data_IF_738251619569
#
_entry.id   IF_738251619569
#
_cell.length_a   1.000
_cell.length_b   1.000
_cell.length_c   1.000
_cell.angle_alpha   90.00
_cell.angle_beta   90.00
_cell.angle_gamma   90.00
#
_symmetry.space_group_name_H-M   'P 1'
#
loop_
_entity.id
_entity.type
_entity.pdbx_description
1 polymer ?
#
# COMPACT_ATOMS: atom_id res chain seq x y z
N UNK A 1 -41.57 -10.21 -39.84
CA UNK A 1 -41.70 -10.75 -38.29
C UNK A 1 -40.71 -10.12 -37.42
N UNK A 2 -41.31 -10.04 -36.51
CA UNK A 2 -40.70 -9.83 -35.22
C UNK A 2 -39.74 -10.89 -34.75
N UNK A 3 -38.66 -10.28 -34.28
CA UNK A 3 -37.77 -11.58 -33.38
C UNK A 3 -38.07 -11.86 -32.46
N UNK A 4 -37.26 -12.55 -31.55
CA UNK A 4 -37.73 -13.14 -30.22
C UNK A 4 -37.78 -12.00 -29.47
N UNK A 5 -36.33 -11.32 -29.37
CA UNK A 5 -36.28 -10.11 -28.60
C UNK A 5 -37.15 -9.30 -28.31
N UNK A 6 -37.65 -8.91 -29.80
CA UNK A 6 -38.86 -7.90 -29.95
C UNK A 6 -39.85 -8.21 -29.73
N UNK A 7 -40.61 -9.64 -29.30
CA UNK A 7 -41.40 -9.83 -28.70
C UNK A 7 -41.24 -9.94 -27.43
N UNK A 8 -40.20 -10.39 -26.73
CA UNK A 8 -40.19 -10.33 -25.12
C UNK A 8 -40.59 -8.53 -24.90
N UNK A 9 -39.58 -7.95 -25.52
CA UNK A 9 -39.48 -6.42 -25.13
C UNK A 9 -40.45 -5.90 -24.90
N UNK A 10 -41.95 -6.20 -26.08
CA UNK A 10 -43.32 -5.54 -26.34
C UNK A 10 -44.05 -6.37 -25.17
N UNK A 11 -43.75 -7.64 -24.64
CA UNK A 11 -44.48 -8.32 -23.60
C UNK A 11 -43.86 -7.78 -22.17
N UNK A 12 -43.03 -7.16 -21.78
CA UNK A 12 -42.46 -6.40 -20.60
C UNK A 12 -42.48 -4.70 -21.43
N UNK A 13 -43.10 -4.41 -22.06
CA UNK A 13 -43.59 -3.01 -22.28
C UNK A 13 -42.64 -2.46 -22.10
N UNK A 14 -41.40 -2.41 -22.60
CA UNK A 14 -40.27 -1.65 -23.25
C UNK A 14 -40.17 -1.62 -24.51
N UNK A 15 -39.71 -0.20 -25.19
CA UNK A 15 -39.71 0.07 -26.36
C UNK A 15 -38.24 -0.50 -27.56
N UNK A 16 -38.05 -1.12 -28.45
CA UNK A 16 -37.14 -1.30 -28.87
C UNK A 16 -35.82 -0.46 -29.15
N UNK A 17 -35.01 -0.70 -28.40
CA UNK A 17 -34.22 0.48 -29.00
C UNK A 17 -32.98 0.76 -30.26
N UNK A 18 -33.49 -0.27 -31.01
CA UNK A 18 -33.06 0.06 -32.30
C UNK A 18 -34.40 0.15 -33.03
N UNK A 19 -35.56 0.62 -32.92
CA UNK A 19 -36.72 1.26 -33.71
C UNK A 19 -36.16 2.80 -33.66
N UNK A 20 -35.49 3.34 -32.11
CA UNK A 20 -35.39 5.19 -32.36
C UNK A 20 -34.02 5.62 -32.93
N UNK A 21 -34.06 5.10 -34.46
CA UNK A 21 -33.17 5.77 -34.92
C UNK A 21 -33.41 7.42 -34.49
N UNK A 22 -33.22 8.15 -34.04
CA UNK A 22 -33.65 9.58 -33.90
C UNK A 22 -32.50 9.80 -32.66
N UNK A 23 -32.04 9.11 -31.87
CA UNK A 23 -31.16 9.30 -30.84
C UNK A 23 -29.53 9.31 -31.38
N UNK A 24 -29.20 9.26 -32.60
CA UNK A 24 -27.23 9.04 -33.13
C UNK A 24 -27.42 9.96 -33.73
N UNK A 25 -27.28 11.08 -33.41
CA UNK A 25 -26.71 12.62 -34.09
C UNK A 25 -25.32 12.67 -33.58
N UNK A 26 -24.92 11.83 -32.19
CA UNK A 26 -23.45 12.28 -31.48
C UNK A 26 -22.83 11.14 -31.45
N UNK A 27 -21.96 11.32 -32.18
CA UNK A 27 -20.60 9.83 -31.86
C UNK A 27 -20.16 9.67 -30.78
N UNK A 28 -19.84 10.75 -29.48
CA UNK A 28 -19.53 10.69 -28.40
C UNK A 28 -20.31 10.08 -27.39
N UNK A 29 -21.64 10.00 -27.74
CA UNK A 29 -22.92 9.92 -26.66
C UNK A 29 -22.97 8.55 -26.78
N UNK A 30 -22.61 7.76 -27.98
CA UNK A 30 -23.60 6.84 -28.44
C UNK A 30 -22.80 5.43 -27.35
N UNK A 31 -21.84 5.34 -27.07
CA UNK A 31 -21.21 4.41 -26.31
C UNK A 31 -21.36 4.48 -24.68
N UNK A 32 -21.46 5.51 -24.59
CA UNK A 32 -21.78 5.87 -22.89
C UNK A 32 -23.74 5.60 -22.92
N UNK A 33 -24.61 5.96 -23.92
CA UNK A 33 -25.70 5.72 -23.41
C UNK A 33 -26.51 4.17 -23.78
N UNK A 34 -25.46 3.86 -25.09
CA UNK A 34 -25.61 2.28 -25.00
C UNK A 34 -25.22 1.14 -23.90
N UNK A 35 -24.00 1.60 -22.78
CA UNK A 35 -23.70 1.06 -21.60
C UNK A 35 -24.88 1.27 -20.91
N UNK A 36 -25.38 2.71 -20.47
CA UNK A 36 -26.62 2.97 -19.86
C UNK A 36 -27.46 2.28 -19.94
N UNK A 37 -28.22 2.40 -21.27
CA UNK A 37 -29.36 1.41 -21.25
C UNK A 37 -29.49 0.02 -21.36
N UNK A 38 -28.25 -0.69 -21.84
CA UNK A 38 -27.76 -1.78 -21.46
C UNK A 38 -27.64 -1.82 -20.01
N UNK A 39 -26.69 -1.25 -18.94
CA UNK A 39 -27.04 -1.39 -17.49
C UNK A 39 -28.74 -1.45 -17.20
N UNK A 40 -29.66 -0.57 -17.84
CA UNK A 40 -30.79 -0.50 -17.39
C UNK A 40 -31.44 -1.65 -17.80
N UNK A 41 -31.41 -2.45 -18.85
CA UNK A 41 -32.13 -3.22 -19.20
C UNK A 41 -31.78 -4.25 -18.81
N UNK A 42 -30.09 -4.78 -18.48
CA UNK A 42 -29.62 -5.83 -17.09
C UNK A 42 -30.11 -5.83 -16.21
N UNK A 43 -30.83 -5.10 -15.20
CA UNK A 43 -31.14 -4.66 -13.80
C UNK A 43 -32.64 -5.84 -13.92
N UNK A 44 -33.20 -5.63 -15.00
CA UNK A 44 -34.61 -6.55 -15.18
C UNK A 44 -34.62 -8.01 -15.36
N UNK A 45 -32.94 -8.72 -15.73
CA UNK A 45 -32.84 -10.11 -16.18
C UNK A 45 -31.85 -10.59 -14.75
N UNK A 46 -30.88 -9.80 -14.27
CA UNK A 46 -29.96 -9.97 -13.26
C UNK A 46 -29.91 -9.44 -11.95
N UNK A 47 -30.94 -8.85 -11.61
CA UNK A 47 -30.87 -8.10 -10.36
C UNK A 47 -30.64 -8.59 -8.96
N UNK A 48 -30.33 -9.67 -8.97
CA UNK A 48 -29.42 -10.48 -7.68
C UNK A 48 -27.98 -10.66 -7.50
N UNK A 49 -27.20 -10.32 -8.52
CA UNK A 49 -25.99 -11.06 -8.79
C UNK A 49 -24.69 -9.83 -8.75
N UNK A 50 -25.40 -8.21 -9.24
CA UNK A 50 -24.64 -7.40 -9.70
C UNK A 50 -24.56 -5.99 -8.71
N UNK A 51 -25.68 -5.51 -7.97
CA UNK A 51 -25.94 -4.63 -7.49
C UNK A 51 -24.72 -3.88 -6.57
N UNK A 52 -23.96 -4.92 -5.83
CA UNK A 52 -22.45 -4.54 -5.54
C UNK A 52 -21.73 -3.83 -6.12
N UNK A 53 -21.66 -4.06 -7.75
CA UNK A 53 -20.56 -4.16 -8.67
C UNK A 53 -21.01 -2.54 -9.53
N UNK A 54 -22.51 -2.56 -9.63
CA UNK A 54 -22.72 -1.41 -9.90
C UNK A 54 -22.86 0.17 -9.41
N UNK A 55 -23.89 -0.29 -7.96
CA UNK A 55 -23.64 0.43 -6.86
C UNK A 55 -22.01 1.16 -6.33
N UNK A 56 -21.29 0.26 -6.28
CA UNK A 56 -19.75 0.60 -5.96
C UNK A 56 -19.42 1.73 -7.54
N UNK A 57 -19.39 1.35 -8.21
CA UNK A 57 -18.76 1.82 -9.79
C UNK A 57 -19.59 3.12 -9.78
N UNK A 58 -20.86 3.02 -9.85
CA UNK A 58 -21.99 4.26 -9.78
C UNK A 58 -21.29 5.40 -7.97
N UNK A 59 -21.03 5.08 -6.96
CA UNK A 59 -20.54 5.93 -6.65
C UNK A 59 -19.38 6.36 -6.13
N UNK A 60 -17.98 5.40 -6.80
CA UNK A 60 -16.44 5.70 -7.43
C UNK A 60 -16.59 6.75 -8.67
N UNK A 61 -17.48 6.81 -9.66
CA UNK A 61 -17.89 7.58 -10.72
C UNK A 61 -18.42 8.31 -10.29
N UNK A 62 -19.38 8.77 -9.41
CA UNK A 62 -20.30 10.08 -9.55
C UNK A 62 -19.16 11.35 -8.90
N UNK A 63 -17.66 10.80 -8.40
CA UNK A 63 -17.58 12.27 -8.28
C UNK A 63 -15.93 12.72 -9.04
N UNK A 64 -16.25 11.88 -10.59
CA UNK A 64 -15.04 11.39 -11.31
C UNK A 64 -15.44 12.97 -12.38
N UNK A 65 -14.64 13.66 -12.98
CA UNK A 65 -14.82 14.55 -14.00
C UNK A 65 -15.30 13.91 -15.37
N UNK A 66 -16.57 14.21 -15.42
CA UNK A 66 -16.95 13.32 -16.64
C UNK A 66 -16.70 13.44 -18.03
N UNK A 67 -15.86 14.85 -18.19
CA UNK A 67 -15.53 15.69 -19.55
C UNK A 67 -13.80 15.34 -19.69
N UNK A 68 -13.42 14.19 -18.88
CA UNK A 68 -11.57 13.89 -19.10
C UNK A 68 -11.77 13.73 -20.64
N UNK A 69 -10.50 13.21 -21.25
CA UNK A 69 -10.22 12.82 -22.94
C UNK A 69 -9.05 12.38 -22.22
N UNK A 70 -8.91 11.03 -22.23
CA UNK A 70 -7.17 10.44 -21.39
C UNK A 70 -6.06 10.62 -22.28
N UNK A 71 -6.61 10.68 -23.53
CA UNK A 71 -5.30 10.76 -25.06
C UNK A 71 -4.90 12.30 -24.52
N UNK A 72 -5.35 13.00 -24.47
CA UNK A 72 -5.07 14.56 -24.78
C UNK A 72 -4.47 14.81 -22.90
N UNK A 73 -4.51 14.45 -22.15
CA UNK A 73 -3.91 14.65 -20.64
C UNK A 73 -2.44 14.47 -20.82
N UNK A 74 -2.48 15.92 -19.77
CA UNK A 74 -0.49 16.25 -20.09
C UNK A 74 -0.91 16.84 -18.07
N UNK A 75 0.44 16.42 -18.18
CA UNK A 75 0.85 16.23 -16.65
C UNK A 75 1.21 17.94 -16.68
N UNK A 76 1.08 19.18 -15.61
CA UNK A 76 1.35 20.08 -16.04
C UNK A 76 2.48 20.60 -14.55
N UNK A 77 2.19 20.03 -13.52
CA UNK A 77 2.97 20.27 -12.10
C UNK A 77 2.76 18.98 -11.56
N UNK A 78 3.63 19.05 -10.25
CA UNK A 78 4.37 18.27 -9.27
C UNK A 78 3.94 19.37 -8.31
N UNK A 79 3.47 19.25 -6.95
CA UNK A 79 3.43 19.87 -5.65
C UNK A 79 3.65 18.54 -4.71
N UNK A 80 3.72 19.22 -3.27
CA UNK A 80 4.15 18.65 -2.05
C UNK A 80 3.54 19.19 -1.08
N UNK A 81 2.96 18.50 -0.14
CA UNK A 81 2.60 18.67 1.45
C UNK A 81 2.97 17.39 2.45
N UNK A 82 3.53 18.03 3.26
CA UNK A 82 3.88 17.01 4.67
C UNK A 82 2.46 17.37 5.69
N UNK A 83 1.87 15.98 5.47
CA UNK A 83 1.02 15.73 6.84
C UNK A 83 1.16 15.31 8.13
N UNK A 84 0.45 15.49 9.14
CA UNK A 84 1.02 15.39 10.31
C UNK A 84 0.61 14.03 10.78
N UNK A 85 0.26 12.60 11.04
CA UNK A 85 -0.14 11.83 11.55
C UNK A 85 0.15 11.07 12.77
N UNK A 86 -0.25 11.91 13.62
CA UNK A 86 0.05 11.63 15.25
C UNK A 86 1.94 12.31 15.43
N UNK A 87 2.42 11.70 15.32
CA UNK A 87 4.12 11.73 15.62
C UNK A 87 4.90 11.61 13.76
N UNK A 88 4.20 10.96 13.17
CA UNK A 88 4.49 10.48 12.00
C UNK A 88 4.36 11.43 10.87
N UNK A 89 5.25 11.53 9.78
CA UNK A 89 5.29 12.88 8.82
C UNK A 89 5.06 12.46 7.25
N UNK A 90 3.53 12.71 6.76
CA UNK A 90 3.30 11.75 5.38
C UNK A 90 3.40 12.89 4.60
N UNK A 91 4.88 12.96 3.54
CA UNK A 91 4.76 13.95 2.63
C UNK A 91 4.05 12.83 1.52
N UNK A 92 2.49 13.57 1.01
CA UNK A 92 2.24 13.48 -0.28
C UNK A 92 2.55 14.73 -1.31
N UNK A 93 2.74 13.80 -2.53
CA UNK A 93 2.27 14.59 -3.48
C UNK A 93 1.27 14.76 -4.29
N UNK A 94 0.79 15.89 -4.98
CA UNK A 94 -0.06 15.96 -5.61
C UNK A 94 0.33 15.94 -7.45
N UNK A 95 0.12 15.23 -8.24
CA UNK A 95 0.13 15.89 -9.94
C UNK A 95 -1.24 16.26 -10.34
N UNK A 96 -0.45 17.36 -10.78
CA UNK A 96 -2.16 18.28 -11.80
C UNK A 96 -1.83 17.90 -12.92
N UNK A 97 -2.90 17.80 -13.69
CA UNK A 97 -2.60 17.69 -15.24
C UNK A 97 -3.84 19.12 -16.08
N UNK A 98 -3.51 19.14 -17.29
CA UNK A 98 -4.39 20.17 -18.28
C UNK A 98 -5.79 20.40 -17.75
N UNK A 99 -6.48 18.93 -17.40
CA UNK A 99 -8.00 18.64 -18.00
C UNK A 99 -8.20 19.16 -16.49
N UNK A 100 -7.55 19.57 -15.40
CA UNK A 100 -8.29 19.56 -13.99
C UNK A 100 -7.90 18.50 -12.74
N UNK A 101 -7.80 17.46 -13.35
CA UNK A 101 -7.71 15.55 -12.94
C UNK A 101 -6.40 16.16 -12.51
N UNK A 102 -6.42 15.65 -10.74
CA UNK A 102 -5.34 15.38 -10.22
C UNK A 102 -5.11 14.17 -9.74
N UNK A 103 -3.98 13.96 -8.99
CA UNK A 103 -3.30 12.55 -8.99
C UNK A 103 -2.90 12.85 -7.32
N UNK A 104 -2.84 11.86 -6.23
CA UNK A 104 -2.16 11.95 -4.58
C UNK A 104 -1.18 10.53 -4.87
N UNK A 105 -0.54 10.94 -4.46
CA UNK A 105 0.92 9.82 -4.01
C UNK A 105 1.59 10.02 -2.25
N UNK A 106 1.80 8.86 -1.52
CA UNK A 106 2.71 9.54 -0.50
C UNK A 106 3.74 9.04 -0.44
N UNK A 107 4.52 9.53 -0.02
CA UNK A 107 6.29 9.23 0.03
C UNK A 107 6.37 8.90 1.23
N UNK A 108 6.77 7.70 1.16
CA UNK A 108 6.62 6.67 2.15
C UNK A 108 8.09 6.83 3.08
N UNK A 109 8.28 5.34 4.14
CA UNK A 109 9.14 5.11 4.32
C UNK A 109 10.13 5.95 4.64
N UNK A 110 10.73 6.99 5.44
CA UNK A 110 11.92 7.47 5.02
C UNK A 110 12.87 8.22 3.82
N UNK A 111 11.79 7.89 2.73
CA UNK A 111 11.85 8.66 1.83
C UNK A 111 11.44 10.41 2.26
N UNK A 112 12.34 11.07 1.08
CA UNK A 112 12.26 12.04 1.10
C UNK A 112 11.33 12.66 0.03
N UNK A 113 10.53 13.64 0.19
CA UNK A 113 9.77 13.86 -0.82
C UNK A 113 10.67 15.05 -2.14
N UNK A 114 11.67 15.68 -1.53
CA UNK A 114 13.10 15.82 -2.69
C UNK A 114 13.31 14.75 -3.92
N UNK A 115 12.80 13.59 -3.57
CA UNK A 115 13.10 12.45 -4.10
C UNK A 115 11.76 11.99 -5.17
N UNK A 116 10.77 12.61 -4.85
CA UNK A 116 9.75 12.85 -5.53
C UNK A 116 9.70 13.96 -6.41
N UNK A 117 9.99 14.83 -6.02
CA UNK A 117 10.27 16.48 -6.44
C UNK A 117 11.30 16.73 -7.79
N UNK A 118 12.58 15.78 -7.60
CA UNK A 118 13.69 16.21 -8.65
C UNK A 118 12.97 15.10 -9.83
N UNK A 119 11.64 14.07 -9.84
CA UNK A 119 11.23 13.68 -10.94
C UNK A 119 10.38 14.03 -11.61
N UNK A 120 10.06 15.19 -11.15
CA UNK A 120 8.60 15.97 -11.46
C UNK A 120 9.53 17.09 -13.12
N UNK A 121 10.75 17.02 -13.56
CA UNK A 121 11.53 16.98 -14.83
C UNK A 121 11.45 16.49 -15.84
N UNK A 122 11.14 15.28 -15.24
CA UNK A 122 11.48 14.13 -16.37
C UNK A 122 9.57 13.54 -16.18
N UNK A 123 8.42 13.84 -16.36
CA UNK A 123 7.64 13.78 -16.14
C UNK A 123 6.71 14.73 -16.62
N UNK A 124 7.13 15.95 -16.31
CA UNK A 124 6.24 17.15 -17.15
C UNK A 124 5.78 16.96 -18.81
N UNK A 125 4.69 17.30 -19.11
CA UNK A 125 4.26 17.25 -21.18
C UNK A 125 3.77 15.97 -21.05
N UNK A 126 3.85 14.95 -20.25
CA UNK A 126 3.95 13.57 -20.50
C UNK A 126 1.98 13.03 -19.92
N UNK A 127 2.01 11.90 -20.63
CA UNK A 127 -0.04 11.80 -20.51
C UNK A 127 0.26 10.85 -19.25
N UNK A 128 -0.37 11.31 -18.55
CA UNK A 128 -0.47 10.61 -17.12
C UNK A 128 -1.02 8.68 -17.01
N UNK A 129 -1.75 8.52 -18.10
CA UNK A 129 -2.44 7.53 -18.42
C UNK A 129 -1.38 6.20 -19.18
N UNK A 130 -0.36 7.18 -19.65
CA UNK A 130 0.91 5.94 -19.90
C UNK A 130 1.57 5.58 -18.60
N UNK A 131 1.09 4.85 -17.67
CA UNK A 131 1.85 5.01 -16.36
C UNK A 131 3.09 3.63 -16.35
N UNK A 132 3.13 2.97 -17.04
CA UNK A 132 4.09 1.64 -16.83
C UNK A 132 5.27 2.52 -18.03
N UNK A 133 4.88 3.37 -18.89
CA UNK A 133 6.37 4.27 -19.84
C UNK A 133 6.61 4.91 -18.65
N UNK A 134 6.02 6.17 -18.19
CA UNK A 134 6.41 7.08 -16.88
C UNK A 134 7.38 5.98 -15.98
N UNK A 135 6.45 5.23 -15.37
CA UNK A 135 7.62 4.25 -14.43
C UNK A 135 8.31 3.70 -14.79
N UNK A 136 8.86 3.16 -16.01
CA UNK A 136 10.23 2.85 -16.87
C UNK A 136 11.25 3.54 -16.43
N UNK A 137 10.79 5.32 -17.39
CA UNK A 137 11.49 5.77 -17.38
C UNK A 137 12.12 6.50 -15.84
N UNK A 138 10.94 6.59 -14.57
CA UNK A 138 11.61 7.12 -13.27
C UNK A 138 12.38 6.09 -12.16
N UNK A 139 11.96 4.56 -12.78
CA UNK A 139 12.57 3.64 -11.77
C UNK A 139 13.96 3.57 -11.48
N UNK A 140 14.74 3.93 -12.40
CA UNK A 140 16.04 4.62 -12.11
C UNK A 140 16.81 4.91 -11.08
N UNK A 141 15.95 5.99 -10.84
CA UNK A 141 15.99 7.20 -9.89
C UNK A 141 15.63 6.75 -8.67
N UNK A 142 15.04 5.60 -8.39
CA UNK A 142 14.03 5.24 -7.26
C UNK A 142 15.13 4.04 -6.42
N UNK A 143 16.40 3.33 -6.62
CA UNK A 143 17.03 2.46 -6.65
C UNK A 143 16.56 1.51 -5.77
N UNK A 144 17.18 1.16 -4.82
CA UNK A 144 15.89 -0.30 -3.66
C UNK A 144 15.78 0.75 -2.32
N UNK A 145 14.98 0.09 -1.46
CA UNK A 145 14.60 0.71 -0.01
C UNK A 145 13.89 1.95 -0.13
N UNK A 146 14.44 3.08 0.43
CA UNK A 146 13.10 3.75 0.94
C UNK A 146 13.45 4.97 -0.17
N UNK A 147 14.10 5.16 -0.45
CA UNK A 147 14.36 6.18 -1.73
C UNK A 147 13.47 5.59 -3.02
N UNK A 148 13.04 4.54 -3.39
CA UNK A 148 11.93 4.04 -3.72
C UNK A 148 10.59 4.79 -3.71
N UNK A 149 10.46 4.95 -2.21
CA UNK A 149 9.50 5.99 -2.47
C UNK A 149 9.07 7.10 -2.60
N UNK A 150 9.84 7.81 -3.68
CA UNK A 150 9.76 9.05 -4.38
C UNK A 150 8.99 8.56 -5.97
N UNK A 151 9.78 7.56 -6.39
CA UNK A 151 9.31 6.68 -7.58
C UNK A 151 8.12 6.30 -7.42
N UNK A 152 7.66 5.31 -6.28
CA UNK A 152 6.19 4.58 -6.09
C UNK A 152 5.31 5.63 -5.90
N UNK A 153 5.38 7.05 -5.52
CA UNK A 153 4.95 8.21 -4.62
C UNK A 153 4.00 8.55 -6.33
N UNK A 154 5.40 8.49 -7.28
CA UNK A 154 4.08 9.11 -8.40
C UNK A 154 3.87 8.12 -9.28
N UNK A 155 4.12 6.77 -9.03
CA UNK A 155 3.60 5.95 -9.60
C UNK A 155 2.26 5.92 -8.89
N UNK A 156 1.89 6.05 -7.94
CA UNK A 156 0.46 5.89 -7.39
C UNK A 156 -0.38 7.29 -7.55
N UNK A 157 0.22 8.39 -7.80
CA UNK A 157 -0.29 9.44 -8.31
C UNK A 157 -0.78 9.28 -9.41
N UNK A 158 -0.03 8.30 -10.76
CA UNK A 158 -0.65 8.25 -12.10
C UNK A 158 -1.37 7.41 -11.92
N UNK A 159 -1.99 6.43 -11.41
CA UNK A 159 -2.74 5.16 -11.31
C UNK A 159 -3.81 6.34 -10.90
N UNK A 160 -3.87 7.23 -9.53
CA UNK A 160 -5.40 7.87 -9.60
C UNK A 160 -5.63 8.48 -10.51
N UNK A 161 -5.13 9.54 -11.20
CA UNK A 161 -4.68 10.11 -12.27
C UNK A 161 -5.38 9.00 -13.65
N UNK A 162 -5.43 7.71 -13.87
CA UNK A 162 -5.58 7.09 -14.63
C UNK A 162 -6.83 6.62 -14.29
N UNK A 163 -7.56 6.53 -13.05
CA UNK A 163 -8.25 5.50 -12.27
C UNK A 163 -9.61 6.92 -13.03
N UNK A 164 -9.53 8.01 -12.52
CA UNK A 164 -10.17 9.26 -12.60
C UNK A 164 -10.41 9.58 -14.12
N UNK A 165 -9.77 9.57 -14.57
CA UNK A 165 -9.40 9.52 -16.09
C UNK A 165 -10.46 8.82 -17.14
N UNK A 166 -10.11 7.81 -16.68
CA UNK A 166 -11.38 6.22 -17.09
C UNK A 166 -12.49 6.24 -16.20
N UNK A 167 -12.56 6.54 -15.63
CA UNK A 167 -14.62 6.69 -14.62
C UNK A 167 -14.27 5.24 -14.05
N UNK A 168 -12.83 4.78 -13.35
CA UNK A 168 -13.09 3.66 -12.62
C UNK A 168 -12.02 3.62 -11.48
N UNK A 169 -12.12 3.30 -10.68
CA UNK A 169 -11.43 2.61 -9.59
C UNK A 169 -10.05 2.38 -10.08
N UNK A 170 -8.81 2.76 -9.17
CA UNK A 170 -7.19 2.05 -9.86
C UNK A 170 -7.15 0.46 -9.41
N UNK A 171 -7.99 0.02 -9.04
CA UNK A 171 -7.84 -1.30 -8.66
C UNK A 171 -8.17 -2.52 -9.99
N UNK A 172 -9.42 -1.83 -10.93
CA UNK A 172 -9.66 -2.25 -11.74
C UNK A 172 -9.14 -2.14 -13.11
N UNK A 173 -8.20 -1.47 -12.93
CA UNK A 173 -6.97 -1.13 -13.96
C UNK A 173 -5.94 -1.76 -13.71
N UNK A 174 -5.63 -2.35 -11.77
CA UNK A 174 -5.00 -3.17 -11.63
C UNK A 174 -4.98 -4.60 -11.86
N UNK A 175 -6.09 -5.07 -12.64
CA UNK A 175 -6.54 -6.60 -12.66
C UNK A 175 -7.59 -7.01 -12.09
N UNK A 176 -8.12 -5.93 -11.35
CA UNK A 176 -9.88 -6.26 -10.66
C UNK A 176 -9.83 -6.38 -9.23
N UNK A 177 -11.05 -7.15 -8.59
CA UNK A 177 -11.36 -6.96 -7.36
C UNK A 177 -11.00 -8.74 -6.75
N UNK A 178 -10.13 -8.73 -5.94
CA UNK A 178 -9.71 -9.85 -5.73
C UNK A 178 -10.27 -10.65 -4.33
N UNK A 179 -10.53 -9.18 -3.44
CA UNK A 179 -11.42 -9.31 -1.69
C UNK A 179 -12.11 -8.05 -1.45
N UNK A 180 -12.70 -8.17 -0.65
CA UNK A 180 -13.50 -7.74 -0.20
C UNK A 180 -13.26 -7.23 1.36
N UNK A 181 -12.25 -8.02 2.07
CA UNK A 181 -12.11 -8.00 3.29
C UNK A 181 -10.40 -8.37 3.43
N UNK A 182 -9.63 -7.36 4.23
CA UNK A 182 -8.08 -7.79 4.43
C UNK A 182 -8.08 -8.09 6.18
N UNK A 183 -7.68 -8.83 6.46
CA UNK A 183 -7.10 -9.19 7.56
C UNK A 183 -5.89 -8.29 7.91
N UNK A 184 -6.29 -7.70 9.47
CA UNK A 184 -5.26 -7.16 9.97
C UNK A 184 -4.56 -8.23 11.18
N UNK A 185 -3.53 -7.48 11.00
CA UNK A 185 -2.70 -8.06 12.35
C UNK A 185 -2.16 -6.89 13.45
N UNK A 186 -2.21 -7.23 14.41
CA UNK A 186 -2.05 -6.00 15.24
C UNK A 186 -0.39 -5.64 15.68
N UNK A 187 -0.15 -4.79 15.02
CA UNK A 187 1.96 -4.26 15.05
C UNK A 187 1.73 -4.27 16.86
N UNK A 188 2.88 -4.17 17.63
CA UNK A 188 2.88 -4.87 18.94
C UNK A 188 4.16 -3.62 19.23
N UNK A 189 4.31 -2.79 19.70
CA UNK A 189 5.41 -2.32 19.94
C UNK A 189 5.92 -2.96 21.14
N UNK A 190 7.49 -3.21 21.69
CA UNK A 190 8.45 -3.53 22.79
C UNK A 190 7.30 -2.77 24.24
N UNK A 191 7.12 -1.48 24.43
CA UNK A 191 7.04 -0.74 25.92
C UNK A 191 8.22 -0.54 26.33
N UNK A 192 8.41 0.08 27.48
CA UNK A 192 9.67 0.66 28.60
C UNK A 192 9.33 -1.14 29.24
N UNK A 193 8.95 -1.51 29.52
CA UNK A 193 9.22 -3.13 29.87
C UNK A 193 8.45 -4.35 30.18
N UNK A 194 8.96 -5.63 30.43
CA UNK A 194 7.92 -6.67 29.79
C UNK A 194 6.87 -6.84 30.51
N UNK A 195 6.24 -6.69 31.36
CA UNK A 195 5.22 -6.33 31.59
C UNK A 195 4.21 -5.67 30.89
N UNK A 196 4.34 -4.90 30.51
CA UNK A 196 3.84 -3.29 29.61
C UNK A 196 3.82 -4.02 28.47
N UNK A 197 4.30 -4.86 28.06
CA UNK A 197 4.49 -5.45 26.86
C UNK A 197 3.92 -6.40 26.91
N UNK A 198 3.99 -7.06 27.48
CA UNK A 198 2.37 -8.33 27.58
C UNK A 198 1.09 -7.84 28.14
N UNK A 199 1.00 -6.73 28.92
CA UNK A 199 -0.46 -6.25 28.75
C UNK A 199 -0.62 -5.72 27.41
N UNK A 200 -0.03 -5.35 26.59
CA UNK A 200 -0.36 -4.52 25.78
C UNK A 200 -0.96 -5.51 24.41
N UNK A 201 -0.18 -6.89 24.25
CA UNK A 201 -0.46 -7.74 23.85
C UNK A 201 -1.56 -8.77 23.93
N UNK A 202 -2.33 -8.47 25.73
CA UNK A 202 -3.61 -9.33 26.23
C UNK A 202 -4.72 -8.46 25.67
N UNK A 203 -4.19 -6.84 26.02
CA UNK A 203 -5.41 -5.99 25.35
C UNK A 203 -5.88 -6.07 24.34
N UNK A 204 -4.72 -6.22 23.24
CA UNK A 204 -5.35 -6.36 21.98
C UNK A 204 -5.86 -7.68 21.75
N UNK A 205 -5.36 -8.84 21.79
CA UNK A 205 -6.48 -10.36 21.77
C UNK A 205 -7.38 -10.13 22.41
N UNK A 206 -7.58 -9.88 23.44
CA UNK A 206 -8.88 -9.99 24.53
C UNK A 206 -10.29 -8.70 24.11
N UNK A 207 -9.63 -7.28 24.08
CA UNK A 207 -10.20 -6.30 23.95
C UNK A 207 -10.64 -5.78 22.89
N UNK A 208 -9.50 -5.79 21.69
CA UNK A 208 -9.31 -5.51 20.27
C UNK A 208 -9.74 -6.49 19.59
N UNK A 209 -10.06 -7.34 19.55
CA UNK A 209 -10.22 -8.65 18.90
C UNK A 209 -9.41 -9.34 17.88
N UNK A 210 -7.74 -8.94 17.53
CA UNK A 210 -7.12 -9.15 17.03
C UNK A 210 -6.75 -10.50 16.78
N UNK A 211 -7.04 -11.43 15.98
CA UNK A 211 -6.55 -12.64 15.40
C UNK A 211 -4.96 -12.92 15.32
N UNK A 212 -4.34 -12.16 14.99
CA UNK A 212 -3.12 -12.09 14.17
C UNK A 212 -2.52 -11.15 14.88
N UNK A 213 -1.33 -11.59 15.52
CA UNK A 213 -0.03 -10.44 16.20
C UNK A 213 0.96 -10.48 15.45
N UNK A 214 1.61 -9.33 15.03
CA UNK A 214 2.74 -8.46 15.09
C UNK A 214 3.67 -8.29 16.16
N UNK A 215 4.43 -8.63 16.38
CA UNK A 215 5.69 -8.18 17.61
C UNK A 215 6.78 -7.78 17.19
N UNK A 216 7.61 -5.84 17.97
CA UNK A 216 8.55 -6.03 18.11
C UNK A 216 9.46 -6.92 18.49
N UNK A 217 10.69 -7.64 17.84
CA UNK A 217 11.46 -8.49 17.98
C UNK A 217 12.95 -7.67 18.13
N UNK A 218 12.73 -6.52 18.78
CA UNK A 218 14.04 -5.00 18.45
C UNK A 218 15.56 -5.81 18.98
N UNK A 219 16.48 -5.99 18.88
CA UNK A 219 17.94 -5.51 19.50
C UNK A 219 17.97 -4.85 20.69
N UNK A 220 17.32 -3.91 20.56
CA UNK A 220 17.03 -2.63 21.60
C UNK A 220 17.18 -3.65 23.17
N UNK A 221 16.56 -4.52 23.24
CA UNK A 221 16.38 -5.27 24.47
C UNK A 221 17.96 -5.89 24.66
N UNK A 222 18.81 -5.54 24.17
CA UNK A 222 20.27 -5.97 24.02
C UNK A 222 21.22 -5.15 24.84
N UNK A 223 20.36 -3.46 24.66
CA UNK A 223 21.18 -2.40 24.22
C UNK A 223 22.22 -1.98 26.06
N UNK A 224 21.79 -2.75 27.08
CA UNK A 224 21.92 -2.24 28.66
C UNK A 224 22.85 -4.22 28.46
N UNK A 225 22.72 -4.79 28.15
CA UNK A 225 22.83 -5.89 28.62
C UNK A 225 24.28 -6.54 28.37
N UNK A 226 25.77 -6.58 29.05
CA UNK A 226 27.17 -6.93 28.59
C UNK A 226 27.16 -8.17 27.77
N UNK A 227 27.86 -8.46 27.07
CA UNK A 227 28.44 -9.24 26.40
C UNK A 227 27.03 -10.00 25.69
N UNK A 228 26.06 -9.55 25.11
CA UNK A 228 25.06 -9.76 24.32
C UNK A 228 25.35 -9.77 23.00
N UNK A 229 25.98 -8.20 22.61
CA UNK A 229 26.25 -8.10 20.60
C UNK A 229 27.63 -7.54 21.35
N UNK A 230 28.43 -7.55 20.09
CA UNK A 230 29.87 -7.22 19.53
C UNK A 230 29.37 -6.11 18.45
N UNK A 231 30.45 -4.97 18.80
CA UNK A 231 30.42 -3.90 17.78
C UNK A 231 28.93 -3.09 17.82
N UNK A 232 28.72 -2.74 18.71
CA UNK A 232 27.52 -2.02 19.43
C UNK A 232 27.66 -0.94 19.52
N UNK A 233 28.56 0.12 18.85
CA UNK A 233 28.60 1.21 18.53
C UNK A 233 27.29 1.85 17.78
N UNK A 234 26.60 0.79 17.36
CA UNK A 234 25.24 1.47 16.90
C UNK A 234 24.64 1.92 17.88
N UNK A 235 24.12 1.88 19.18
CA UNK A 235 23.79 2.45 20.10
C UNK A 235 23.52 3.82 20.03
N UNK A 236 25.03 4.04 19.99
CA UNK A 236 25.33 5.79 19.78
C UNK A 236 25.18 5.96 18.79
N UNK A 237 24.82 5.58 17.53
CA UNK A 237 24.41 6.79 16.57
C UNK A 237 23.01 6.97 16.45
N UNK A 238 22.02 6.94 17.21
CA UNK A 238 20.78 7.31 16.96
C UNK A 238 19.91 6.97 15.89
N UNK A 239 18.52 6.57 16.74
CA UNK A 239 17.60 6.06 15.37
C UNK A 239 17.48 7.38 14.85
N UNK A 240 17.98 7.91 13.06
CA UNK A 240 17.15 8.57 13.48
C UNK A 240 15.60 7.96 11.95
N UNK A 241 14.96 7.89 12.54
CA UNK A 241 13.51 8.01 12.02
C UNK A 241 13.06 9.62 11.31
N UNK A 242 13.89 9.92 10.07
CA UNK A 242 13.52 11.24 9.64
C UNK A 242 13.12 10.65 7.92
N UNK A 243 12.42 11.69 7.45
CA UNK A 243 11.89 11.64 6.25
C UNK A 243 13.30 12.18 5.47
N UNK A 244 14.02 12.41 6.06
CA UNK A 244 15.26 12.80 5.37
C UNK A 244 15.85 12.40 4.51
N UNK A 245 17.23 12.29 3.82
CA UNK A 245 18.14 11.32 3.28
C UNK A 245 18.87 11.34 4.21
N UNK A 246 19.42 9.82 5.04
CA UNK A 246 20.43 9.66 6.14
C UNK A 246 21.86 10.15 5.05
N UNK A 247 22.42 11.38 5.99
CA UNK A 247 23.40 11.89 5.89
C UNK A 247 24.21 10.54 6.57
N UNK A 248 25.02 9.33 5.45
CA UNK A 248 26.06 8.99 5.81
C UNK A 248 27.13 9.65 5.68
N UNK A 249 27.39 10.03 6.89
CA UNK A 249 28.91 10.83 7.49
C UNK A 249 29.54 9.47 7.29
N UNK A 250 31.10 9.83 6.87
CA UNK A 250 31.84 8.51 7.10
C UNK A 250 31.96 7.04 7.63
N UNK A 251 30.28 6.86 8.01
CA UNK A 251 30.03 5.87 8.43
C UNK A 251 29.92 4.66 8.05
N UNK A 252 30.50 3.42 8.43
CA UNK A 252 30.32 2.20 8.25
C UNK A 252 29.04 1.75 8.06
N UNK A 253 28.66 0.80 7.10
CA UNK A 253 27.04 0.35 7.69
C UNK A 253 26.90 -0.15 8.50
N UNK A 254 26.50 0.45 9.94
CA UNK A 254 26.64 0.19 11.22
C UNK A 254 24.85 -1.10 11.43
N UNK A 255 24.41 -1.10 10.14
CA UNK A 255 22.93 -2.21 9.97
C UNK A 255 23.54 -3.68 10.01
N UNK A 256 24.80 -3.78 9.87
CA UNK A 256 25.19 -5.06 9.34
C UNK A 256 26.82 -5.26 10.08
N UNK A 257 26.61 -4.55 10.75
CA UNK A 257 28.11 -4.49 11.95
C UNK A 257 27.50 -5.37 13.19
N UNK A 258 26.52 -5.56 13.62
CA UNK A 258 26.23 -6.49 14.62
C UNK A 258 26.49 -7.92 14.93
N UNK A 259 27.45 -8.47 15.62
CA UNK A 259 27.19 -9.78 16.21
C UNK A 259 26.59 -10.05 17.29
N UNK A 260 25.68 -10.97 17.25
CA UNK A 260 25.12 -11.49 18.45
C UNK A 260 25.98 -12.89 18.85
N UNK A 261 26.22 -12.92 20.49
CA UNK A 261 26.58 -13.56 21.27
C UNK A 261 25.64 -15.14 21.36
N UNK A 262 26.19 -16.08 21.78
CA UNK A 262 24.72 -16.96 22.22
C UNK A 262 24.14 -16.41 23.10
N UNK A 263 24.47 -15.55 24.40
CA UNK A 263 23.48 -15.04 25.34
C UNK A 263 22.67 -14.03 24.59
N UNK A 264 23.08 -13.08 23.73
CA UNK A 264 22.45 -12.18 23.34
C UNK A 264 20.88 -13.21 22.25
N UNK A 265 21.62 -13.86 21.41
CA UNK A 265 20.37 -15.15 21.00
C UNK A 265 19.20 -15.92 21.69
N UNK A 266 19.84 -15.82 23.09
CA UNK A 266 19.19 -16.75 24.05
C UNK A 266 18.07 -16.06 24.84
N UNK A 267 18.71 -14.43 25.20
CA UNK A 267 17.68 -13.32 25.56
C UNK A 267 16.54 -13.01 24.52
N UNK A 268 16.84 -13.13 23.00
CA UNK A 268 15.97 -12.56 22.23
C UNK A 268 15.18 -13.94 22.04
N UNK A 269 15.48 -14.87 21.48
CA UNK A 269 14.87 -16.40 21.75
C UNK A 269 13.71 -16.79 23.03
N UNK A 270 13.95 -15.95 24.27
CA UNK A 270 13.36 -16.35 25.73
C UNK A 270 12.10 -14.51 25.48
N UNK A 271 12.19 -13.89 24.56
CA UNK A 271 11.25 -13.20 24.58
C UNK A 271 10.42 -13.27 23.47
N UNK A 272 10.67 -14.52 22.92
CA UNK A 272 9.42 -14.80 21.78
C UNK A 272 8.93 -16.24 22.44
N UNK A 273 9.80 -16.77 23.15
CA UNK A 273 9.05 -17.66 24.61
C UNK A 273 8.35 -17.31 25.45
N UNK A 274 8.19 -15.85 26.16
CA UNK A 274 7.29 -15.52 26.91
C UNK A 274 6.14 -15.05 26.04
N UNK A 275 5.95 -14.37 24.45
CA UNK A 275 4.87 -14.03 24.17
C UNK A 275 4.22 -15.38 24.08
N UNK A 276 4.72 -16.28 23.42
CA UNK A 276 3.91 -17.81 22.77
C UNK A 276 3.53 -18.34 24.46
N UNK A 277 4.00 -17.78 25.25
CA UNK A 277 3.46 -18.39 26.61
C UNK A 277 2.33 -17.69 27.33
N UNK A 278 2.04 -16.69 26.78
CA UNK A 278 0.85 -15.68 26.84
C UNK A 278 -0.16 -16.17 25.90
N UNK A 279 0.13 -16.29 25.05
CA UNK A 279 -0.77 -16.15 23.79
C UNK A 279 -1.16 -16.98 23.25
N UNK A 280 -0.65 -18.05 23.36
CA UNK A 280 -0.29 -19.92 22.70
C UNK A 280 -0.14 -19.89 21.54
N UNK A 281 -0.74 -20.97 20.35
CA UNK A 281 -0.15 -20.91 19.63
C UNK A 281 -1.31 -20.93 18.42
N UNK A 282 -2.70 -20.53 19.07
CA UNK A 282 -3.90 -20.79 18.12
C UNK A 282 -3.89 -19.81 17.02
N UNK A 283 -3.18 -18.10 17.71
CA UNK A 283 -3.35 -17.08 17.09
C UNK A 283 -1.75 -17.02 16.17
N UNK A 284 -1.86 -16.69 14.90
CA UNK A 284 -0.41 -16.47 14.56
C UNK A 284 0.21 -15.44 14.85
N UNK A 285 1.58 -15.29 15.00
CA UNK A 285 2.89 -14.49 15.54
C UNK A 285 3.66 -14.38 14.59
N UNK A 286 3.68 -13.09 13.86
CA UNK A 286 4.78 -12.80 13.53
C UNK A 286 5.56 -11.63 14.36
N UNK A 287 7.00 -11.30 13.47
CA UNK A 287 8.26 -10.56 14.24
C UNK A 287 8.44 -9.63 13.27
N UNK A 288 8.85 -8.43 13.52
CA UNK A 288 9.00 -7.38 12.60
C UNK A 288 10.76 -7.32 13.73
N UNK A 289 11.92 -7.37 12.01
CA UNK A 289 13.28 -7.05 13.34
C UNK A 289 13.62 -6.14 11.85
N UNK A 290 14.51 -5.41 12.28
CA UNK A 290 14.68 -4.00 11.81
C UNK A 290 16.28 -4.30 10.80
N UNK A 291 16.68 -4.78 10.42
CA UNK A 291 17.38 -5.63 9.37
C UNK A 291 18.91 -5.24 9.59
N UNK A 292 19.86 -5.43 11.31
CA UNK A 292 20.71 -4.85 12.16
C UNK A 292 21.63 -6.12 11.53
N UNK A 293 21.49 -7.49 11.33
CA UNK A 293 22.47 -8.55 10.94
C UNK A 293 22.87 -8.90 10.00
N UNK A 294 23.96 -9.34 9.61
CA UNK A 294 24.48 -10.32 8.39
C UNK A 294 23.59 -11.27 8.43
N UNK A 295 23.71 -11.83 7.66
CA UNK A 295 23.37 -13.53 7.10
C UNK A 295 23.42 -14.17 8.14
N UNK A 296 24.19 -14.56 8.40
CA UNK A 296 24.91 -15.37 9.88
C UNK A 296 24.39 -15.47 11.06
N UNK A 297 24.19 -14.13 11.31
CA UNK A 297 23.33 -13.71 12.88
C UNK A 297 21.62 -13.92 12.23
N UNK A 298 21.25 -13.47 11.16
CA UNK A 298 19.89 -13.82 10.72
C UNK A 298 19.51 -15.44 10.72
N UNK A 299 20.30 -15.93 10.24
CA UNK A 299 20.45 -17.72 10.27
C UNK A 299 20.18 -17.87 11.65
N UNK A 300 20.97 -17.87 12.25
CA UNK A 300 21.06 -18.37 13.68
C UNK A 300 20.18 -17.67 14.65
N UNK A 301 19.95 -16.60 14.28
CA UNK A 301 18.63 -15.97 15.19
C UNK A 301 17.25 -17.11 14.72
N UNK A 302 16.67 -17.09 13.44
CA UNK A 302 16.03 -17.70 12.56
C UNK A 302 16.30 -19.23 13.50
N UNK A 303 17.19 -19.96 13.20
CA UNK A 303 16.98 -21.22 14.04
C UNK A 303 16.43 -21.16 15.45
N UNK A 304 17.14 -20.12 16.58
CA UNK A 304 16.90 -19.73 17.96
C UNK A 304 15.38 -20.06 18.33
N UNK A 305 14.84 -19.62 17.35
CA UNK A 305 12.92 -18.82 17.02
C UNK A 305 12.45 -19.85 16.52
N UNK A 306 12.88 -21.23 15.71
CA UNK A 306 12.02 -21.90 14.61
C UNK A 306 11.04 -22.68 15.57
N UNK A 307 11.77 -23.19 16.82
CA UNK A 307 9.89 -23.87 17.77
C UNK A 307 9.08 -23.29 18.10
N UNK A 308 9.15 -21.36 17.91
CA UNK A 308 8.04 -20.92 18.42
C UNK A 308 6.75 -20.89 17.30
N UNK A 309 7.55 -21.58 16.24
CA UNK A 309 6.82 -20.97 15.02
C UNK A 309 6.17 -20.26 14.23
N UNK A 310 7.52 -18.92 14.25
CA UNK A 310 6.52 -17.40 13.95
C UNK A 310 5.92 -17.43 12.36
N UNK A 311 4.88 -16.48 12.12
CA UNK A 311 4.32 -16.86 10.96
C UNK A 311 5.44 -16.12 9.57
N UNK A 312 6.29 -14.92 10.15
CA UNK A 312 7.27 -14.40 9.31
C UNK A 312 8.02 -14.10 10.52
N UNK A 313 9.69 -13.58 10.22
CA UNK A 313 10.56 -12.66 10.54
C UNK A 313 10.52 -11.77 9.39
N UNK A 314 10.05 -10.23 9.89
CA UNK A 314 10.51 -9.37 8.63
C UNK A 314 11.84 -8.49 8.74
N UNK A 315 12.24 -7.99 7.69
CA UNK A 315 13.37 -7.58 7.66
C UNK A 315 14.96 -7.90 8.36
N UNK A 316 15.01 -8.75 8.10
CA UNK A 316 16.19 -9.44 8.71
C UNK A 316 17.19 -9.67 8.34
N UNK A 317 17.40 -8.60 6.97
CA UNK A 317 18.34 -8.20 6.25
C UNK A 317 17.97 -6.90 5.72
N UNK A 318 19.14 -6.22 5.55
CA UNK A 318 19.16 -4.87 5.02
C UNK A 318 18.30 -4.56 4.13
#
# INVERSE_FOLDING_TARGET
MKTPAQKLLEKLGLKDPVADQSIVTDPDNSRRDFFRKAGAGGLMLGGFMFSSVEDTLAQSTSKVNRNSAPSDLKITDMRYAVVMNGHARCPVIRIDTNQGIYGLGEVRDGASWRYALFLKSRILGMNPCNVEMIFKRIKQFGFHGRQGGGVCAVEMALWDIAGKAYNVPAYQLLGGKYRDKVRLYADTPQGNNEAEFVARIQRRLNEQGFTFMKMDFGIELLKNVKDTASNSNFWDIGRQWTNEPMTYGSTEHHMTQIQLTDKGLEILANRVALVREKMGYDIPLASDHYGHFDHNNAIRLGKAVEKYRLAWLEDMIP
#
